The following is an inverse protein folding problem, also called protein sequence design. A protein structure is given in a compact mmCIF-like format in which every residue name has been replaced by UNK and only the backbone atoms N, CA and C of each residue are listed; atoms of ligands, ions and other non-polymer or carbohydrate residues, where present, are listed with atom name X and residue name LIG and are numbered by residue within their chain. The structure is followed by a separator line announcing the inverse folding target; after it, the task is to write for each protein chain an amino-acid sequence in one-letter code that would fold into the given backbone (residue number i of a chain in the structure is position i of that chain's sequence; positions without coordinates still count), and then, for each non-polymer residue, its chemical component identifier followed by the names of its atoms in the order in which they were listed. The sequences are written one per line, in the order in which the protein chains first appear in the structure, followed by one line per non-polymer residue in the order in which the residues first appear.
data_IF_719506955831
#
_entry.id   IF_719506955831
#
_cell.length_a   1.000
_cell.length_b   1.000
_cell.length_c   1.000
_cell.angle_alpha   90.00
_cell.angle_beta   90.00
_cell.angle_gamma   90.00
#
_symmetry.space_group_name_H-M   'P 1'
#
loop_
_entity.id
_entity.type
_entity.pdbx_description
1 polymer ?
#
# COMPACT_ATOMS: atom_id res chain seq x y z
N UNK A 1 45.86 -20.00 45.17
CA UNK A 1 44.33 -20.84 44.49
C UNK A 1 44.12 -19.43 43.55
N UNK A 2 43.61 -19.89 42.31
CA UNK A 2 43.79 -19.46 41.44
C UNK A 2 41.88 -19.58 40.78
N UNK A 3 41.05 -18.54 40.84
CA UNK A 3 39.45 -18.51 40.51
C UNK A 3 39.30 -18.18 38.58
N UNK A 4 38.66 -19.59 38.69
CA UNK A 4 38.32 -18.92 36.85
C UNK A 4 37.09 -18.54 36.79
N UNK A 5 37.59 -17.26 35.94
CA UNK A 5 36.53 -16.50 36.06
C UNK A 5 35.55 -17.28 34.69
N UNK A 6 33.99 -17.41 34.87
CA UNK A 6 33.14 -17.73 33.81
C UNK A 6 32.97 -16.94 32.88
N UNK A 7 33.45 -17.63 31.45
CA UNK A 7 32.89 -16.57 30.60
C UNK A 7 31.88 -16.69 29.77
N UNK A 8 30.95 -15.71 29.60
CA UNK A 8 29.80 -15.51 29.65
C UNK A 8 29.01 -16.10 28.23
N UNK A 9 28.47 -17.43 28.13
CA UNK A 9 28.26 -17.49 26.66
C UNK A 9 26.99 -16.51 26.20
N UNK A 10 27.86 -15.68 24.92
CA UNK A 10 27.27 -14.83 24.59
C UNK A 10 26.15 -15.70 23.26
N UNK A 11 25.00 -15.85 23.69
CA UNK A 11 23.66 -16.26 22.82
C UNK A 11 23.63 -15.18 22.05
N UNK A 12 23.64 -15.92 20.37
CA UNK A 12 23.56 -14.48 18.94
C UNK A 12 22.04 -14.84 19.07
N UNK A 13 21.63 -13.44 19.11
CA UNK A 13 19.96 -13.35 18.44
C UNK A 13 19.98 -13.54 17.24
N UNK A 14 20.83 -13.50 16.20
CA UNK A 14 20.73 -13.28 14.79
C UNK A 14 19.66 -14.01 14.20
N UNK A 15 19.42 -15.32 14.53
CA UNK A 15 18.69 -16.63 14.09
C UNK A 15 16.83 -15.76 14.31
N UNK A 16 16.73 -14.79 15.07
CA UNK A 16 15.26 -14.36 15.25
C UNK A 16 14.85 -13.21 14.20
N UNK A 17 16.31 -12.76 13.61
CA UNK A 17 16.15 -11.49 13.01
C UNK A 17 16.08 -12.22 11.04
N UNK A 18 16.05 -13.08 10.91
CA UNK A 18 15.99 -13.97 9.34
C UNK A 18 14.72 -14.19 9.07
N UNK A 19 13.92 -14.64 10.27
CA UNK A 19 12.68 -15.04 10.26
C UNK A 19 11.22 -14.12 9.97
N UNK A 20 12.19 -12.71 9.86
CA UNK A 20 10.60 -11.79 9.64
C UNK A 20 10.29 -11.33 8.37
N UNK A 21 9.16 -12.38 8.44
CA UNK A 21 8.25 -12.45 6.63
C UNK A 21 8.27 -10.70 6.54
N UNK A 22 8.80 -10.14 6.02
CA UNK A 22 8.49 -8.60 4.86
C UNK A 22 7.19 -8.64 4.39
N UNK A 23 6.15 -7.83 4.43
CA UNK A 23 4.83 -7.90 4.26
C UNK A 23 5.18 -7.43 2.77
N UNK A 24 4.83 -7.66 1.68
CA UNK A 24 4.62 -7.58 0.04
C UNK A 24 3.22 -6.65 -0.40
N UNK A 25 3.68 -5.40 -0.51
CA UNK A 25 2.68 -4.77 -0.73
C UNK A 25 2.43 -4.35 -1.86
N UNK A 26 1.66 -4.06 -2.87
CA UNK A 26 1.63 -3.85 -4.08
C UNK A 26 0.97 -2.15 -4.35
N UNK A 27 1.16 -1.28 -5.06
CA UNK A 27 0.43 0.03 -5.52
C UNK A 27 0.05 0.19 -6.79
N UNK A 28 -0.93 0.31 -6.01
CA UNK A 28 -2.27 0.97 -7.58
C UNK A 28 -2.03 2.54 -7.66
N UNK A 29 -1.68 3.23 -8.39
CA UNK A 29 -2.03 4.66 -8.36
C UNK A 29 -3.00 5.15 -9.32
N UNK A 30 -3.86 5.90 -9.45
CA UNK A 30 -4.74 6.17 -10.42
C UNK A 30 -5.70 7.30 -10.07
N UNK A 31 -6.08 7.68 -11.08
CA UNK A 31 -7.37 8.99 -11.09
C UNK A 31 -8.53 8.43 -10.40
N UNK A 32 -9.08 7.56 -10.62
CA UNK A 32 -10.62 6.31 -10.29
C UNK A 32 -11.52 7.43 -10.43
N UNK A 33 -12.04 7.62 -11.56
CA UNK A 33 -12.75 8.81 -11.84
C UNK A 33 -13.92 8.47 -12.74
N UNK A 34 -15.47 7.42 -12.03
CA UNK A 34 -15.13 6.87 -10.78
C UNK A 34 -14.40 5.94 -11.09
N UNK A 35 -13.71 5.24 -9.98
CA UNK A 35 -13.04 3.50 -9.46
C UNK A 35 -14.66 2.54 -10.25
N UNK A 36 -13.90 1.76 -10.87
CA UNK A 36 -14.84 0.60 -11.73
C UNK A 36 -14.07 -0.95 -11.42
N UNK A 37 -14.77 -1.68 -11.77
CA UNK A 37 -14.33 -3.30 -11.96
C UNK A 37 -13.48 -3.69 -12.51
N UNK A 38 -12.96 -2.82 -13.35
CA UNK A 38 -11.55 -3.07 -14.21
C UNK A 38 -10.11 -2.80 -13.24
N UNK A 39 -10.52 -1.89 -12.22
CA UNK A 39 -9.33 -1.25 -11.37
C UNK A 39 -9.57 -2.46 -10.39
N UNK A 40 -10.53 -3.22 -9.62
CA UNK A 40 -10.88 -4.45 -8.86
C UNK A 40 -10.26 -5.64 -9.33
N UNK A 41 -10.27 -5.48 -10.37
CA UNK A 41 -10.20 -6.85 -11.00
C UNK A 41 -8.68 -6.91 -11.49
N UNK A 42 -7.72 -6.19 -11.66
CA UNK A 42 -6.21 -5.74 -11.65
C UNK A 42 -5.93 -5.95 -10.51
N UNK A 43 -6.04 -5.34 -9.32
CA UNK A 43 -6.19 -5.20 -7.98
C UNK A 43 -5.76 -6.96 -7.46
N UNK A 44 -7.20 -8.02 -7.78
CA UNK A 44 -7.07 -8.78 -7.59
C UNK A 44 -6.52 -10.07 -8.18
N UNK A 45 -6.38 -9.80 -8.87
CA UNK A 45 -5.18 -10.57 -10.38
C UNK A 45 -4.01 -10.83 -10.00
N UNK A 46 -3.45 -9.23 -9.52
CA UNK A 46 -1.56 -9.07 -9.27
C UNK A 46 -1.55 -9.63 -7.68
N UNK A 47 -2.70 -9.46 -7.02
CA UNK A 47 -2.20 -9.82 -5.90
C UNK A 47 -2.27 -11.18 -5.35
N UNK A 48 -3.23 -12.08 -5.89
CA UNK A 48 -3.34 -13.41 -6.73
C UNK A 48 -1.47 -14.41 -7.10
N UNK A 49 -1.73 -13.55 -8.03
CA UNK A 49 -0.54 -14.14 -9.00
C UNK A 49 0.95 -13.54 -8.35
N UNK A 50 1.06 -12.23 -7.64
CA UNK A 50 2.33 -12.15 -7.27
C UNK A 50 2.84 -12.66 -5.45
N UNK A 51 0.99 -13.01 -5.01
CA UNK A 51 0.87 -13.89 -3.76
C UNK A 51 1.25 -12.49 -2.96
N UNK A 52 0.58 -11.56 -3.15
CA UNK A 52 1.04 -9.83 -2.19
C UNK A 52 -0.16 -9.89 -0.94
N UNK A 53 0.66 -9.85 0.29
CA UNK A 53 -0.39 -9.64 1.24
C UNK A 53 -1.17 -8.37 1.42
N UNK A 54 -1.28 -7.23 0.32
CA UNK A 54 -2.06 -6.24 0.33
C UNK A 54 -2.15 -5.43 -0.95
N UNK A 55 -2.98 -4.80 -1.50
CA UNK A 55 -3.04 -3.61 -2.74
C UNK A 55 -3.39 -2.18 -1.93
N UNK A 56 -2.37 -1.11 -2.06
CA UNK A 56 -2.19 -0.39 -1.71
C UNK A 56 -3.05 0.94 -2.78
N UNK A 57 -4.26 1.08 -2.74
CA UNK A 57 -4.78 2.18 -3.41
C UNK A 57 -4.58 3.73 -3.91
N UNK A 58 -4.14 4.39 -4.36
CA UNK A 58 -3.28 5.63 -4.14
C UNK A 58 -3.78 6.53 -5.17
N UNK A 59 -5.33 6.64 -4.90
CA UNK A 59 -6.12 7.84 -5.96
C UNK A 59 -5.26 9.11 -5.73
N UNK A 60 -5.10 9.84 -7.09
CA UNK A 60 -4.41 11.38 -7.53
C UNK A 60 -5.52 12.23 -6.82
N UNK A 61 -4.42 13.62 -6.56
CA UNK A 61 -5.13 15.04 -6.12
C UNK A 61 -5.40 15.52 -7.36
N UNK A 62 -4.30 15.81 -8.29
CA UNK A 62 -4.52 16.90 -9.33
C UNK A 62 -4.20 15.62 -10.81
N UNK A 63 -5.45 15.32 -11.68
CA UNK A 63 -5.19 14.44 -13.23
C UNK A 63 -4.17 15.18 -13.53
N UNK A 64 -3.50 15.03 -14.00
CA UNK A 64 -2.15 15.71 -14.77
C UNK A 64 -2.82 16.12 -15.90
N UNK A 65 -3.42 15.18 -16.56
CA UNK A 65 -3.96 15.27 -18.23
C UNK A 65 -5.90 15.46 -18.40
N UNK A 66 -6.36 15.28 -17.21
CA UNK A 66 -7.77 15.74 -17.49
C UNK A 66 -8.26 17.41 -17.28
N UNK A 67 -8.94 17.91 -17.82
CA UNK A 67 -9.33 19.12 -17.57
C UNK A 67 -10.80 19.46 -16.27
N UNK A 68 -9.98 20.59 -15.25
CA UNK A 68 -10.34 20.20 -14.19
C UNK A 68 -12.05 20.41 -13.64
N UNK A 69 -12.70 21.01 -14.96
CA UNK A 69 -13.94 21.18 -14.58
C UNK A 69 -14.67 19.61 -14.86
N UNK A 70 -14.20 18.69 -15.43
CA UNK A 70 -15.19 17.42 -15.61
C UNK A 70 -14.60 16.31 -14.92
N UNK A 71 -13.50 16.64 -14.20
CA UNK A 71 -13.22 15.50 -12.86
C UNK A 71 -14.04 15.62 -11.93
N UNK A 72 -14.74 14.43 -11.46
CA UNK A 72 -15.08 13.97 -9.65
C UNK A 72 -13.85 14.39 -8.98
N UNK A 73 -14.39 15.51 -7.89
CA UNK A 73 -13.29 15.96 -6.81
C UNK A 73 -12.57 14.58 -6.09
N UNK A 74 -11.17 14.94 -6.10
CA UNK A 74 -10.44 14.12 -5.23
C UNK A 74 -11.02 13.39 -4.15
N UNK A 75 -11.61 14.35 -2.95
CA UNK A 75 -12.32 13.54 -2.14
C UNK A 75 -13.41 12.99 -2.02
N UNK A 76 -14.31 12.72 -3.24
CA UNK A 76 -15.42 12.25 -3.45
C UNK A 76 -14.87 10.89 -3.85
N UNK A 77 -13.85 10.89 -4.80
CA UNK A 77 -13.08 9.71 -5.68
C UNK A 77 -12.09 8.89 -4.53
N UNK A 78 -11.67 9.66 -3.21
CA UNK A 78 -11.19 8.76 -2.22
C UNK A 78 -12.18 8.38 -1.35
N UNK A 79 -13.34 8.90 -1.52
CA UNK A 79 -14.75 8.20 -0.84
C UNK A 79 -14.99 6.70 -1.75
N UNK A 80 -15.06 7.16 -3.11
CA UNK A 80 -15.59 6.01 -3.69
C UNK A 80 -14.52 5.08 -3.90
N UNK A 81 -13.64 5.04 -4.02
CA UNK A 81 -12.23 4.15 -4.06
C UNK A 81 -12.18 3.53 -2.72
N UNK A 82 -12.89 4.18 -1.52
CA UNK A 82 -12.66 3.56 -0.07
C UNK A 82 -14.03 2.68 -0.36
N UNK A 83 -15.32 2.61 -0.80
CA UNK A 83 -16.12 2.21 -0.89
C UNK A 83 -15.95 1.29 -1.75
N UNK A 84 -15.59 1.31 -3.24
CA UNK A 84 -15.46 0.13 -3.90
C UNK A 84 -14.20 -0.89 -3.40
N UNK A 85 -13.26 -0.91 -2.46
CA UNK A 85 -12.62 -1.90 -1.84
C UNK A 85 -13.03 -2.15 -0.24
N UNK A 86 -14.03 -1.95 0.76
CA UNK A 86 -14.41 -2.31 1.68
C UNK A 86 -14.75 -3.44 1.90
N UNK A 87 -15.27 -4.32 1.06
CA UNK A 87 -15.25 -5.88 1.37
C UNK A 87 -14.00 -6.88 1.35
N UNK A 88 -12.96 -6.28 0.53
CA UNK A 88 -11.70 -6.96 0.33
C UNK A 88 -10.42 -6.27 1.48
N UNK A 89 -10.33 -7.60 2.13
CA UNK A 89 -9.74 -6.73 3.73
C UNK A 89 -7.95 -6.96 3.01
N UNK A 90 -7.71 -7.68 2.05
CA UNK A 90 -6.36 -7.55 0.95
C UNK A 90 -5.77 -5.50 0.43
N UNK A 91 -7.09 -4.91 0.19
CA UNK A 91 -7.22 -3.70 -0.41
C UNK A 91 -7.53 -2.58 0.76
N UNK A 92 -6.45 -1.90 0.70
CA UNK A 92 -6.30 -0.46 1.29
C UNK A 92 -6.06 0.68 0.18
N UNK A 93 -6.57 1.61 1.04
CA UNK A 93 -6.58 3.01 0.74
C UNK A 93 -5.87 4.52 1.28
N UNK A 94 -4.77 4.99 0.40
CA UNK A 94 -3.74 5.48 1.14
C UNK A 94 -4.44 7.49 0.45
N UNK A 95 -4.19 8.14 1.36
CA UNK A 95 -5.11 9.42 0.62
C UNK A 95 -3.58 10.21 0.94
N UNK A 96 -2.38 9.93 0.41
CA UNK A 96 -1.12 10.57 0.74
C UNK A 96 -0.97 11.47 -0.03
N UNK A 97 -1.53 11.26 -1.62
CA UNK A 97 -1.53 12.34 -2.37
C UNK A 97 -2.74 13.42 -2.28
N UNK A 98 -3.82 13.21 -1.67
CA UNK A 98 -4.40 14.11 -1.08
C UNK A 98 -4.22 15.24 -0.06
N UNK A 99 -3.27 14.25 0.74
CA UNK A 99 -2.81 15.61 1.92
C UNK A 99 -1.42 16.28 1.43
N UNK A 100 -1.02 15.22 0.08
CA UNK A 100 0.54 16.20 -0.07
C UNK A 100 -0.13 17.56 -1.34
N UNK A 101 -1.26 17.74 -2.04
CA UNK A 101 -1.78 18.14 -3.05
C UNK A 101 -0.70 18.20 -4.09
N UNK A 102 -1.41 19.51 -4.96
CA UNK A 102 -0.44 19.29 -6.60
C UNK A 102 -0.48 18.07 -7.60
N UNK A 103 0.25 18.17 -8.49
CA UNK A 103 0.50 16.85 -9.31
C UNK A 103 1.21 15.97 -8.63
N UNK A 104 0.84 14.94 -8.89
CA UNK A 104 1.94 13.53 -8.37
C UNK A 104 2.67 13.51 -9.89
N UNK A 105 3.50 12.74 -9.29
CA UNK A 105 4.36 11.97 -10.75
C UNK A 105 4.98 10.21 -9.92
N UNK A 106 4.63 9.80 -10.60
CA UNK A 106 4.83 7.98 -10.24
C UNK A 106 6.21 7.65 -10.61
#
# INVERSE_FOLDING_TARGET
MVKTITIPEIKVMAELITNMKHKRVGILGGTFNPPHLGHLIIAEQVKSQLNLDEVMFIPDYQPPHIDKKTAISAEKRLKMVKLSTMDEPGFKVSDIELRRKGVSYT
#
